data_IF_767425760445
#
_entry.id   IF_767425760445
#
_cell.length_a   1.000
_cell.length_b   1.000
_cell.length_c   1.000
_cell.angle_alpha   90.00
_cell.angle_beta   90.00
_cell.angle_gamma   90.00
#
_symmetry.space_group_name_H-M   'P 1'
#
loop_
_entity.id
_entity.type
_entity.pdbx_description
1 polymer ?
#
# COMPACT_ATOMS: atom_id res chain seq x y z
N UNK A 1 -11.50 9.33 0.15
CA UNK A 1 -11.92 7.53 0.27
C UNK A 1 -10.34 7.11 -0.72
N UNK A 2 -9.75 6.44 -0.03
CA UNK A 2 -8.84 5.71 -0.65
C UNK A 2 -9.40 4.30 -0.58
N UNK A 3 -8.98 3.68 -1.79
CA UNK A 3 -8.34 2.31 -2.13
C UNK A 3 -6.74 1.87 -2.11
N UNK A 4 -6.45 0.49 -1.53
CA UNK A 4 -5.26 0.42 -1.48
C UNK A 4 -5.33 -1.14 -2.40
N UNK A 5 -4.41 -1.60 -3.21
CA UNK A 5 -3.98 -2.87 -3.78
C UNK A 5 -2.94 -3.50 -4.31
N UNK A 6 -2.44 -3.97 -4.53
CA UNK A 6 -1.00 -4.83 -5.35
C UNK A 6 -1.85 -5.46 -6.68
N UNK A 7 -0.32 -4.60 -7.75
CA UNK A 7 -0.32 -5.37 -8.92
C UNK A 7 1.35 -6.21 -9.03
N UNK A 8 1.55 -6.88 -9.82
CA UNK A 8 2.57 -7.80 -10.56
C UNK A 8 3.00 -7.13 -11.51
N UNK A 9 4.27 -6.79 -11.87
CA UNK A 9 4.97 -6.36 -12.54
C UNK A 9 6.49 -7.20 -13.18
N UNK A 10 7.06 -7.50 -14.16
CA UNK A 10 8.32 -7.92 -14.65
C UNK A 10 9.05 -6.88 -14.69
N UNK A 11 10.16 -7.06 -13.79
CA UNK A 11 11.47 -5.95 -14.08
C UNK A 11 12.68 -6.57 -14.52
N UNK A 12 13.51 -6.37 -15.45
CA UNK A 12 14.95 -6.56 -15.36
C UNK A 12 16.06 -5.74 -14.93
N UNK A 13 16.37 -6.58 -14.05
CA UNK A 13 17.56 -6.11 -13.42
C UNK A 13 18.80 -6.88 -13.50
N UNK A 14 19.63 -6.52 -13.23
CA UNK A 14 21.65 -6.70 -13.80
C UNK A 14 21.48 -8.75 -13.60
N UNK A 15 20.28 -9.27 -12.96
CA UNK A 15 20.03 -10.84 -12.53
C UNK A 15 19.32 -11.28 -13.52
N UNK A 16 19.22 -10.71 -14.58
CA UNK A 16 18.06 -11.19 -15.04
C UNK A 16 16.24 -10.57 -14.70
N UNK A 17 15.23 -11.51 -15.34
CA UNK A 17 14.04 -10.93 -15.51
C UNK A 17 13.27 -10.92 -13.91
N UNK A 18 12.71 -10.50 -13.21
CA UNK A 18 12.47 -10.40 -11.36
C UNK A 18 10.65 -9.56 -11.58
N UNK A 19 10.14 -10.59 -10.75
CA UNK A 19 8.83 -10.17 -10.36
C UNK A 19 9.08 -9.33 -9.17
N UNK A 20 7.98 -8.36 -9.36
CA UNK A 20 8.20 -7.06 -8.51
C UNK A 20 6.83 -6.79 -8.31
N UNK A 21 6.43 -6.85 -6.92
CA UNK A 21 5.23 -6.25 -6.16
C UNK A 21 5.15 -4.91 -6.26
N UNK A 22 4.27 -4.22 -6.51
CA UNK A 22 4.09 -2.53 -6.58
C UNK A 22 2.82 -2.49 -5.66
N UNK A 23 2.85 -2.21 -4.57
CA UNK A 23 1.97 -1.31 -3.74
C UNK A 23 1.35 0.01 -4.33
N UNK A 24 0.23 0.13 -4.30
CA UNK A 24 -0.05 1.59 -4.83
C UNK A 24 -1.74 2.21 -4.19
N UNK A 25 -1.84 3.37 -3.85
CA UNK A 25 -2.71 4.14 -3.71
C UNK A 25 -3.86 4.92 -4.37
N UNK A 26 -5.30 4.38 -4.79
CA UNK A 26 -5.75 5.80 -5.34
C UNK A 26 -6.74 5.84 -4.82
N UNK A 27 -7.11 7.84 -5.02
CA UNK A 27 -8.36 8.35 -4.48
C UNK A 27 -9.33 8.27 -5.54
N UNK A 28 -9.85 7.40 -4.70
CA UNK A 28 -11.31 6.93 -5.62
C UNK A 28 -12.14 8.11 -6.52
N UNK A 29 -12.17 9.45 -6.42
CA UNK A 29 -12.97 10.66 -6.65
C UNK A 29 -12.39 10.89 -7.99
N UNK A 30 -10.88 11.66 -7.45
CA UNK A 30 -9.94 12.17 -8.53
C UNK A 30 -9.15 11.57 -9.09
N UNK A 31 -9.21 9.72 -9.19
CA UNK A 31 -8.20 8.80 -9.65
C UNK A 31 -6.76 9.36 -9.72
N UNK A 32 -6.27 10.12 -8.51
CA UNK A 32 -4.91 10.24 -8.46
C UNK A 32 -4.03 9.27 -7.49
N UNK A 33 -3.21 8.85 -8.23
CA UNK A 33 -2.35 7.33 -7.94
C UNK A 33 -1.04 7.75 -6.92
N UNK A 34 -1.15 7.40 -5.73
CA UNK A 34 0.06 7.27 -5.10
C UNK A 34 0.60 5.81 -4.95
N UNK A 35 2.17 5.77 -4.91
CA UNK A 35 2.85 4.96 -4.96
C UNK A 35 3.19 4.47 -3.48
N UNK A 36 3.02 3.16 -3.01
CA UNK A 36 3.50 3.06 -1.90
C UNK A 36 4.94 2.42 -1.35
N UNK A 37 5.18 1.73 -2.53
CA UNK A 37 6.60 0.94 -2.94
C UNK A 37 6.59 -0.20 -3.94
N UNK A 38 7.67 -0.53 -4.02
CA UNK A 38 8.05 -1.87 -5.42
C UNK A 38 8.92 -2.54 -4.41
N UNK A 39 8.72 -4.03 -4.07
CA UNK A 39 9.57 -4.77 -3.48
C UNK A 39 9.10 -6.45 -3.99
N UNK A 40 10.45 -6.93 -4.16
CA UNK A 40 10.63 -8.45 -4.88
C UNK A 40 9.75 -9.18 -4.08
N UNK A 41 9.72 -8.91 -2.59
CA UNK A 41 9.48 -9.60 -1.41
C UNK A 41 8.66 -8.80 -0.36
N UNK A 42 7.56 -7.99 -0.43
CA UNK A 42 6.91 -7.28 0.20
C UNK A 42 6.45 -7.88 2.08
N UNK A 43 7.32 -8.55 2.46
CA UNK A 43 7.58 -8.95 4.13
C UNK A 43 6.88 -7.48 5.02
N UNK A 44 6.73 -7.86 6.57
CA UNK A 44 6.19 -6.77 7.40
C UNK A 44 6.74 -5.90 7.61
N UNK A 45 8.41 -5.91 7.23
CA UNK A 45 8.89 -4.59 7.78
C UNK A 45 9.41 -3.77 6.52
N UNK A 46 8.63 -3.99 5.19
CA UNK A 46 8.31 -3.51 4.01
C UNK A 46 6.99 -2.56 4.47
N UNK A 47 6.34 -3.85 4.61
CA UNK A 47 4.94 -2.86 4.59
C UNK A 47 4.74 -1.93 5.50
N UNK A 48 5.22 -2.01 6.70
CA UNK A 48 5.52 -1.25 7.55
C UNK A 48 6.01 0.29 7.26
N UNK A 49 6.95 -0.19 6.77
CA UNK A 49 8.03 1.01 6.45
C UNK A 49 7.07 1.61 5.16
N UNK A 50 6.28 0.84 3.80
CA UNK A 50 5.51 1.65 2.89
C UNK A 50 4.81 2.37 3.68
N UNK A 51 3.95 2.05 4.98
CA UNK A 51 2.57 2.28 5.29
C UNK A 51 3.26 3.76 6.06
N UNK A 52 4.12 3.73 6.77
CA UNK A 52 4.75 4.94 7.22
C UNK A 52 5.16 5.96 6.28
N UNK A 53 6.02 5.64 4.87
CA UNK A 53 6.15 6.65 4.13
C UNK A 53 4.65 7.46 3.32
N UNK A 54 3.45 6.49 3.52
CA UNK A 54 2.51 7.17 2.62
C UNK A 54 1.50 8.14 3.91
N UNK A 55 1.61 7.63 5.02
CA UNK A 55 0.96 8.28 6.49
C UNK A 55 1.76 9.24 7.10
N UNK A 56 3.05 9.89 6.90
CA UNK A 56 3.44 10.19 7.65
C UNK A 56 3.89 11.73 7.43
N UNK A 57 4.60 12.46 7.99
CA UNK A 57 4.48 14.16 8.04
C UNK A 57 4.41 14.69 6.60
N UNK A 58 5.47 14.07 5.59
CA UNK A 58 5.53 14.56 4.09
C UNK A 58 4.03 13.37 2.95
N UNK A 59 3.44 12.59 3.97
CA UNK A 59 2.62 11.10 3.44
C UNK A 59 1.97 11.93 2.07
N UNK A 60 1.14 11.25 1.04
CA UNK A 60 -0.06 11.52 0.56
C UNK A 60 -1.19 11.14 0.78
N UNK A 61 -1.57 10.71 1.43
CA UNK A 61 -2.72 10.19 2.83
C UNK A 61 -3.13 11.46 3.75
N UNK A 62 -2.44 12.01 3.49
CA UNK A 62 -3.11 13.12 4.53
C UNK A 62 -4.58 13.73 4.44
N UNK A 63 -5.40 13.76 4.72
CA UNK A 63 -6.63 13.60 4.74
C UNK A 63 -7.52 12.11 4.58
N UNK A 64 -6.93 11.44 4.28
CA UNK A 64 -7.53 10.18 3.85
C UNK A 64 -8.57 9.88 5.51
N UNK A 65 -9.69 9.61 5.13
CA UNK A 65 -10.16 8.88 6.77
C UNK A 65 -10.86 7.29 6.38
N UNK A 66 -10.78 6.72 5.21
CA UNK A 66 -11.14 5.42 4.72
C UNK A 66 -10.16 5.27 4.42
N UNK A 67 -9.60 3.75 4.25
CA UNK A 67 -8.78 3.22 3.49
C UNK A 67 -9.25 1.83 2.93
N UNK A 68 -10.23 1.45 1.44
CA UNK A 68 -10.55 0.28 0.86
C UNK A 68 -9.14 -0.66 1.02
N UNK A 69 -9.39 -1.85 1.59
CA UNK A 69 -8.10 -2.61 0.33
C UNK A 69 -9.05 -4.39 0.47
N UNK A 70 -8.18 -5.03 -0.58
CA UNK A 70 -8.82 -6.38 -0.91
C UNK A 70 -7.92 -7.13 0.59
N UNK A 71 -8.20 -8.66 0.37
CA UNK A 71 -7.89 -9.54 1.38
C UNK A 71 -6.60 -10.28 1.12
N UNK A 72 -5.43 -9.26 0.31
CA UNK A 72 -4.43 -10.14 -0.19
C UNK A 72 -3.53 -10.49 1.24
N UNK A 73 -3.08 -12.05 0.90
CA UNK A 73 -1.97 -12.14 2.10
C UNK A 73 -1.20 -11.00 2.26
N UNK A 74 -0.41 -10.34 1.19
CA UNK A 74 0.49 -9.28 0.81
C UNK A 74 0.24 -8.45 1.97
N UNK A 75 -1.02 -8.08 2.77
CA UNK A 75 -1.21 -7.26 3.57
C UNK A 75 -0.98 -7.46 5.02
N UNK A 76 0.21 -7.90 5.48
CA UNK A 76 0.84 -8.38 6.46
C UNK A 76 0.19 -7.46 7.93
N UNK A 77 0.39 -7.83 9.20
CA UNK A 77 -0.53 -7.36 10.55
C UNK A 77 -0.04 -6.49 10.95
N UNK A 78 1.09 -5.89 10.60
CA UNK A 78 2.07 -4.74 10.54
C UNK A 78 1.23 -3.71 9.96
N UNK A 79 0.21 -3.56 9.10
CA UNK A 79 0.01 -2.50 8.04
C UNK A 79 -1.33 -1.81 8.65
N UNK A 80 -2.05 -2.72 8.61
CA UNK A 80 -3.21 -1.91 9.43
C UNK A 80 -3.37 -1.00 10.64
N UNK A 81 -2.87 -1.19 11.62
CA UNK A 81 -2.49 -0.74 13.07
C UNK A 81 -1.86 0.64 12.35
N UNK A 82 -0.77 1.09 11.60
CA UNK A 82 0.18 2.27 11.31
C UNK A 82 -1.05 3.22 10.99
N UNK A 83 -2.45 2.42 9.54
CA UNK A 83 -3.12 3.36 9.07
C UNK A 83 -3.83 3.80 9.86
N UNK A 84 -4.47 2.96 11.05
CA UNK A 84 -5.20 3.08 12.39
C UNK A 84 -4.58 4.78 13.03
N UNK A 85 -3.36 4.14 13.80
CA UNK A 85 -2.67 5.23 14.10
C UNK A 85 -2.74 6.75 13.63
N UNK A 86 -2.21 6.76 12.39
CA UNK A 86 -2.32 7.68 11.35
C UNK A 86 -3.93 8.53 11.10
N UNK A 87 -5.07 7.60 11.92
CA UNK A 87 -6.10 8.25 11.81
C UNK A 87 -7.40 7.31 10.76
N UNK A 88 -6.64 6.59 9.55
CA UNK A 88 -7.12 6.51 8.78
C UNK A 88 -8.26 4.74 9.18
N UNK A 89 -9.13 4.97 8.70
CA UNK A 89 -9.83 3.22 9.01
C UNK A 89 -9.97 2.09 7.90
N UNK A 90 -9.01 1.21 8.23
CA UNK A 90 -8.96 0.29 6.85
C UNK A 90 -10.06 -0.48 6.99
N UNK A 91 -10.56 -0.65 5.49
CA UNK A 91 -11.22 -1.37 5.55
C UNK A 91 -11.38 -2.34 4.51
N UNK A 92 -11.76 -3.75 5.20
CA UNK A 92 -11.39 -5.14 4.18
C UNK A 92 -12.44 -5.39 3.34
N UNK A 93 -12.54 -5.13 1.93
CA UNK A 93 -14.10 -5.49 1.15
C UNK A 93 -14.56 -7.29 1.77
N UNK A 94 -15.54 -7.41 1.43
CA UNK A 94 -16.49 -8.48 1.65
C UNK A 94 -15.48 -9.71 1.18
N UNK A 95 -15.94 -10.93 1.54
CA UNK A 95 -15.75 -12.19 0.85
C UNK A 95 -16.30 -12.68 -0.58
#
# INVERSE_FOLDING_TARGET
MWTTDFFTTEVWTATGLRTMYVLFFIHLRTRRVVLGGLSASPDDAWMRQAARNVTGAIGQLETARYLIRDRASKFTAGFDPIMTVAGIKPVKLPP
#
